data_IF_520939519871
#
_entry.id   IF_520939519871
#
_cell.length_a   1.000
_cell.length_b   1.000
_cell.length_c   1.000
_cell.angle_alpha   90.00
_cell.angle_beta   90.00
_cell.angle_gamma   90.00
#
_symmetry.space_group_name_H-M   'P 1'
#
loop_
_entity.id
_entity.type
_entity.pdbx_description
1 polymer ?
#
# COMPACT_ATOMS: atom_id res chain seq x y z
N UNK A 1 -6.81 -8.76 19.49
CA UNK A 1 -6.82 -9.16 18.27
C UNK A 1 -8.43 -8.36 17.39
N UNK A 2 -9.22 -8.45 18.26
CA UNK A 2 -10.77 -8.19 17.92
C UNK A 2 -10.97 -6.78 17.04
N UNK A 3 -9.70 -5.78 17.65
CA UNK A 3 -9.45 -4.46 17.08
C UNK A 3 -8.80 -4.43 16.06
N UNK A 4 -7.42 -5.01 16.08
CA UNK A 4 -7.11 -5.63 14.59
C UNK A 4 -8.18 -6.03 13.16
N UNK A 5 -8.50 -5.97 13.51
CA UNK A 5 -10.02 -6.95 12.51
C UNK A 5 -10.37 -5.79 11.98
N UNK A 6 -10.89 -4.70 13.26
CA UNK A 6 -11.97 -3.63 12.80
C UNK A 6 -11.22 -2.27 12.35
N UNK A 7 -9.65 -2.69 12.32
CA UNK A 7 -9.14 -1.63 11.70
C UNK A 7 -8.70 -1.90 10.20
N UNK A 8 -8.37 -3.22 9.70
CA UNK A 8 -8.62 -3.71 8.48
C UNK A 8 -9.65 -4.32 8.10
N UNK A 9 -11.13 -3.60 8.45
CA UNK A 9 -12.23 -3.91 8.03
C UNK A 9 -12.56 -2.33 7.72
N UNK A 10 -12.44 -1.40 8.14
CA UNK A 10 -11.91 0.11 8.19
C UNK A 10 -11.04 0.43 6.91
N UNK A 11 -9.80 -0.40 6.94
CA UNK A 11 -8.89 0.15 5.70
C UNK A 11 -9.18 -0.46 4.30
N UNK A 12 -9.70 -1.54 4.35
CA UNK A 12 -10.76 -2.48 3.45
C UNK A 12 -11.67 -1.37 2.81
N UNK A 13 -12.85 -0.83 3.88
CA UNK A 13 -13.66 -0.09 3.33
C UNK A 13 -13.39 1.14 2.35
N UNK A 14 -12.04 2.15 2.97
CA UNK A 14 -11.41 3.10 2.75
C UNK A 14 -10.90 2.57 1.10
N UNK A 15 -10.14 1.80 1.15
CA UNK A 15 -9.75 1.45 0.20
C UNK A 15 -10.10 0.78 -1.35
N UNK A 16 -11.40 0.27 -1.06
CA UNK A 16 -12.24 -0.51 -2.07
C UNK A 16 -13.52 0.20 -1.96
N UNK A 17 -14.27 0.67 -1.13
CA UNK A 17 -15.26 1.39 -1.22
C UNK A 17 -15.20 2.66 -1.34
N UNK A 18 -14.61 3.35 -0.53
CA UNK A 18 -14.34 5.02 -0.23
C UNK A 18 -13.13 5.61 -1.91
N UNK A 19 -13.42 5.92 -2.51
CA UNK A 19 -12.42 6.76 -3.53
C UNK A 19 -12.05 7.46 -2.45
N UNK A 20 -10.14 7.73 -3.02
CA UNK A 20 -9.25 7.90 -1.98
C UNK A 20 -9.48 9.70 -1.91
N UNK A 21 -10.29 10.43 -2.38
CA UNK A 21 -10.70 11.95 -2.82
C UNK A 21 -11.66 12.35 -1.41
N UNK A 22 -11.79 11.39 -0.47
CA UNK A 22 -12.61 12.14 0.66
C UNK A 22 -11.41 12.44 1.78
N UNK A 23 -11.62 13.72 1.98
CA UNK A 23 -10.66 13.85 3.16
C UNK A 23 -10.81 13.54 4.07
N UNK A 24 -12.36 13.18 5.04
CA UNK A 24 -12.50 12.61 5.70
C UNK A 24 -12.19 11.13 5.93
N UNK A 25 -12.18 10.42 4.92
CA UNK A 25 -11.79 8.96 4.70
C UNK A 25 -10.09 8.95 4.93
N UNK A 26 -9.14 9.66 4.49
CA UNK A 26 -8.05 9.89 4.48
C UNK A 26 -7.54 10.33 6.07
N UNK A 27 -8.46 11.25 6.71
CA UNK A 27 -7.64 11.69 8.01
C UNK A 27 -8.04 10.58 9.18
N UNK A 28 -9.18 9.61 8.89
CA UNK A 28 -9.95 8.16 9.72
C UNK A 28 -8.74 7.53 9.72
N UNK A 29 -8.17 6.83 8.08
CA UNK A 29 -6.82 5.96 7.88
C UNK A 29 -6.02 6.57 8.68
N UNK A 30 -5.84 8.07 8.40
CA UNK A 30 -4.27 8.25 9.36
C UNK A 30 -4.64 7.83 10.46
N UNK A 31 -5.39 8.32 11.30
CA UNK A 31 -5.69 8.22 13.00
C UNK A 31 -5.75 6.61 12.85
N UNK A 32 -6.51 5.89 12.49
CA UNK A 32 -6.71 4.23 12.65
C UNK A 32 -5.10 3.53 12.22
N UNK A 33 -3.92 4.69 11.48
CA UNK A 33 -2.84 3.82 11.06
C UNK A 33 -2.07 4.42 11.94
N UNK A 34 -2.00 5.28 12.83
CA UNK A 34 -1.53 5.66 13.93
C UNK A 34 -1.92 4.89 15.56
N UNK A 35 -2.85 4.55 15.62
CA UNK A 35 -3.54 3.83 16.72
C UNK A 35 -3.29 2.51 16.60
N UNK A 36 -2.55 2.06 14.85
CA UNK A 36 -2.32 0.18 15.01
C UNK A 36 -0.89 0.34 15.05
N UNK A 37 0.01 1.45 14.79
CA UNK A 37 1.16 2.07 15.22
C UNK A 37 1.72 1.97 16.35
N UNK A 38 0.61 2.55 17.17
CA UNK A 38 0.77 2.54 18.61
C UNK A 38 0.58 1.00 19.43
N UNK A 39 -0.58 0.38 19.22
CA UNK A 39 -0.72 -0.50 19.06
C UNK A 39 -0.16 -2.23 18.96
N UNK A 40 0.94 -1.85 17.83
CA UNK A 40 1.82 -2.97 17.68
C UNK A 40 2.85 -2.42 18.04
N UNK A 41 3.43 -1.49 18.22
CA UNK A 41 4.71 -1.08 19.56
C UNK A 41 4.68 -1.41 20.90
N UNK A 42 3.38 -1.82 21.09
CA UNK A 42 3.18 -2.41 22.96
C UNK A 42 3.56 -3.75 22.97
N UNK A 43 4.47 -4.08 23.62
CA UNK A 43 5.03 -5.17 24.30
C UNK A 43 4.97 -6.84 24.06
N UNK A 44 3.24 -6.54 24.38
CA UNK A 44 2.40 -7.66 24.22
C UNK A 44 1.97 -8.15 22.97
N UNK A 45 2.10 -7.47 21.95
CA UNK A 45 1.99 -8.00 20.55
C UNK A 45 3.14 -8.76 20.13
N UNK A 46 2.82 -10.25 20.32
CA UNK A 46 3.70 -11.59 19.65
C UNK A 46 4.11 -11.01 18.25
N UNK A 47 5.40 -11.29 17.88
CA UNK A 47 6.10 -11.52 16.55
C UNK A 47 5.33 -12.28 15.83
N UNK A 48 4.42 -12.33 14.91
CA UNK A 48 3.93 -13.10 13.92
C UNK A 48 3.84 -11.31 12.74
N UNK A 49 4.09 -12.90 11.66
CA UNK A 49 4.00 -12.32 10.29
C UNK A 49 3.13 -11.26 9.67
N UNK A 50 1.95 -11.63 10.12
CA UNK A 50 0.77 -10.83 9.80
C UNK A 50 1.00 -9.13 10.78
N UNK A 51 1.51 -9.39 12.19
CA UNK A 51 1.90 -8.03 12.77
C UNK A 51 2.60 -7.23 11.93
N UNK A 52 4.04 -7.93 11.21
CA UNK A 52 5.00 -7.01 10.21
C UNK A 52 4.46 -6.76 9.43
N UNK A 53 3.35 -7.17 8.60
CA UNK A 53 2.54 -7.07 7.32
C UNK A 53 1.79 -5.61 7.66
N UNK A 54 1.24 -5.67 8.42
CA UNK A 54 0.13 -4.45 8.76
C UNK A 54 1.41 -4.04 9.55
N UNK A 55 2.46 -3.68 10.29
CA UNK A 55 3.18 -2.68 10.60
C UNK A 55 3.73 -2.02 9.39
N UNK A 56 3.82 -2.46 8.34
CA UNK A 56 4.61 -1.99 6.76
C UNK A 56 3.23 -1.07 6.41
N UNK A 57 2.12 -1.77 6.58
CA UNK A 57 0.93 -0.58 5.69
C UNK A 57 0.71 0.41 6.53
N UNK A 58 1.00 0.65 7.83
CA UNK A 58 0.71 1.37 8.96
C UNK A 58 1.91 2.36 8.12
N UNK A 59 3.17 2.03 7.87
CA UNK A 59 4.02 2.70 7.46
C UNK A 59 3.49 3.39 6.06
N UNK A 60 2.77 3.27 5.11
CA UNK A 60 2.81 3.20 4.28
C UNK A 60 1.70 4.66 4.38
N UNK A 61 0.99 4.39 5.31
CA UNK A 61 0.04 5.73 5.30
C UNK A 61 0.92 7.05 5.81
N UNK A 62 1.74 6.51 6.46
CA UNK A 62 3.05 8.12 6.65
C UNK A 62 3.11 8.96 5.15
N UNK A 63 3.51 7.90 4.21
CA UNK A 63 3.36 9.00 3.12
C UNK A 63 2.42 9.81 2.53
N UNK A 64 1.00 9.29 3.05
CA UNK A 64 -0.46 10.07 3.25
C UNK A 64 0.06 11.35 3.97
N UNK A 65 0.44 11.34 4.94
CA UNK A 65 0.39 12.12 6.32
C UNK A 65 1.46 13.20 5.36
N UNK A 66 2.86 12.48 4.90
CA UNK A 66 3.85 13.95 4.08
C UNK A 66 3.28 14.21 3.21
N UNK A 67 2.94 13.37 2.41
CA UNK A 67 2.02 14.10 1.04
C UNK A 67 1.19 15.32 1.53
N UNK A 68 -0.04 15.01 2.26
CA UNK A 68 -0.64 16.33 2.71
C UNK A 68 0.19 17.58 3.62
N UNK A 69 1.17 17.54 4.16
CA UNK A 69 2.16 18.45 4.81
C UNK A 69 2.90 18.95 3.68
N UNK A 70 3.53 18.48 2.26
CA UNK A 70 3.94 18.77 1.38
C UNK A 70 2.79 19.40 0.23
N UNK A 71 1.76 19.28 0.79
CA UNK A 71 0.38 20.47 -0.29
C UNK A 71 -0.14 21.78 1.01
N UNK A 72 0.16 21.76 2.38
CA UNK A 72 0.10 22.35 2.78
C UNK A 72 0.92 23.49 3.26
N UNK A 73 2.65 22.98 3.26
CA UNK A 73 3.49 24.16 3.50
C UNK A 73 3.48 24.98 2.10
N UNK A 74 3.41 25.14 0.97
CA UNK A 74 3.59 25.77 -0.15
C UNK A 74 2.37 27.03 -0.32
N UNK A 75 1.03 26.97 0.44
CA UNK A 75 0.17 27.54 1.20
C UNK A 75 0.76 28.99 1.77
N UNK A 76 2.10 28.48 2.11
CA UNK A 76 2.21 30.09 3.20
C UNK A 76 3.56 30.61 2.59
N UNK A 77 4.10 29.65 1.63
CA UNK A 77 5.15 30.25 0.68
C UNK A 77 5.48 30.35 -0.92
N UNK A 78 4.40 29.77 -1.44
CA UNK A 78 3.85 30.14 -2.62
C UNK A 78 4.56 28.42 -2.88
N UNK A 79 2.96 28.08 -4.06
CA UNK A 79 3.31 26.91 -4.69
C UNK A 79 4.33 26.37 -5.50
N UNK A 80 5.52 26.14 -5.11
CA UNK A 80 6.36 25.27 -6.08
C UNK A 80 5.45 24.17 -6.83
N UNK A 81 6.02 24.04 -8.11
CA UNK A 81 5.24 22.84 -8.79
C UNK A 81 5.72 21.21 -8.47
N UNK A 82 7.65 21.40 -8.03
CA UNK A 82 8.13 20.38 -7.36
C UNK A 82 7.08 19.66 -6.01
N UNK A 83 6.77 20.67 -5.45
CA UNK A 83 6.37 20.12 -4.33
C UNK A 83 4.85 19.35 -4.06
N UNK A 84 4.11 19.73 -4.97
CA UNK A 84 2.64 19.38 -5.89
C UNK A 84 3.19 18.20 -6.69
N UNK A 85 4.56 17.70 -7.55
CA UNK A 85 4.91 16.62 -7.87
C UNK A 85 4.83 15.06 -7.12
N UNK A 86 5.64 16.20 -5.73
CA UNK A 86 6.07 15.36 -4.65
C UNK A 86 4.81 14.42 -3.88
N UNK A 87 3.60 15.56 -3.90
CA UNK A 87 2.83 14.78 -3.28
C UNK A 87 1.91 13.86 -3.99
N UNK A 88 1.73 14.17 -5.28
CA UNK A 88 1.33 12.94 -6.07
C UNK A 88 2.27 11.84 -6.10
N UNK A 89 3.54 11.89 -6.02
CA UNK A 89 3.92 10.22 -6.09
C UNK A 89 3.90 9.64 -4.96
N UNK A 90 3.81 10.57 -3.76
CA UNK A 90 3.98 9.90 -2.62
C UNK A 90 2.66 9.43 -2.29
N UNK A 91 1.39 9.86 -2.95
CA UNK A 91 0.29 9.10 -2.79
C UNK A 91 0.08 8.40 -3.58
N UNK A 92 0.38 8.56 -4.00
CA UNK A 92 0.78 7.08 -5.91
C UNK A 92 1.28 5.77 -5.11
N UNK A 93 2.86 6.10 -4.49
CA UNK A 93 3.47 5.14 -3.87
C UNK A 93 2.63 4.40 -2.70
N UNK A 94 2.23 5.23 -1.80
CA UNK A 94 1.41 4.69 -0.86
C UNK A 94 0.26 3.80 -1.63
N UNK A 95 -0.64 4.35 -2.39
CA UNK A 95 -1.43 3.82 -2.94
C UNK A 95 -1.14 1.95 -3.75
N UNK A 96 0.00 2.28 -4.36
CA UNK A 96 0.70 0.47 -4.84
C UNK A 96 0.91 -0.20 -3.67
N UNK A 97 1.53 0.40 -2.22
CA UNK A 97 2.09 -0.42 -1.40
C UNK A 97 1.07 -0.81 -0.89
N UNK A 98 -0.03 -0.25 -0.37
CA UNK A 98 -1.55 -0.56 0.50
C UNK A 98 -1.90 -1.51 -0.43
N UNK A 99 -2.23 -1.64 -1.60
CA UNK A 99 -2.41 -2.91 -2.69
C UNK A 99 -2.12 -3.79 -2.48
N UNK A 100 -0.72 -4.23 -2.58
CA UNK A 100 -0.10 -5.10 -2.69
C UNK A 100 0.16 -5.82 -1.10
N UNK A 101 0.50 -5.27 0.03
CA UNK A 101 0.34 -5.44 1.33
C UNK A 101 -1.21 -5.89 1.80
N UNK A 102 -1.80 -5.28 1.64
CA UNK A 102 -3.39 -5.37 1.83
C UNK A 102 -3.61 -6.85 0.83
N UNK A 103 -3.52 -7.15 0.08
CA UNK A 103 -3.11 -8.33 -1.04
C UNK A 103 -2.43 -9.51 -0.31
N UNK A 104 -1.79 -9.60 0.13
CA UNK A 104 -0.54 -10.59 1.33
C UNK A 104 -1.30 -10.60 1.98
N UNK A 105 -1.46 -9.73 3.11
CA UNK A 105 -2.50 -9.95 4.86
C UNK A 105 -3.70 -10.76 4.65
N UNK A 106 -4.52 -10.48 2.80
CA UNK A 106 -5.60 -11.09 2.66
C UNK A 106 -5.50 -12.74 2.56
N UNK A 107 -4.26 -13.02 1.95
CA UNK A 107 -4.06 -14.44 1.15
C UNK A 107 -3.25 -15.31 2.52
N UNK A 108 -2.39 -14.22 3.19
CA UNK A 108 -2.13 -14.94 4.31
C UNK A 108 -3.24 -15.32 5.62
N UNK A 109 -4.23 -14.73 5.33
CA UNK A 109 -5.35 -15.14 6.52
C UNK A 109 -6.01 -16.02 5.67
N UNK A 110 -6.12 -16.21 4.06
CA UNK A 110 -6.33 -17.43 3.69
C UNK A 110 -5.60 -18.36 4.33
N UNK A 111 -4.28 -18.62 3.74
CA UNK A 111 -3.63 -19.85 4.50
C UNK A 111 -3.69 -19.96 6.05
N UNK A 112 -3.77 -19.51 6.60
CA UNK A 112 -4.51 -19.57 8.21
C UNK A 112 -5.64 -20.50 8.07
N UNK A 113 -6.99 -20.04 7.23
CA UNK A 113 -8.06 -20.81 7.34
C UNK A 113 -8.29 -21.91 6.38
N UNK A 114 -7.34 -22.42 5.26
CA UNK A 114 -7.76 -23.22 4.17
C UNK A 114 -6.42 -24.07 4.41
N UNK A 115 -5.00 -23.57 4.80
CA UNK A 115 -4.00 -24.53 4.90
C UNK A 115 -3.09 -24.31 5.89
N UNK A 116 -3.67 -24.69 7.15
CA UNK A 116 -2.84 -24.30 8.63
C UNK A 116 -1.47 -25.16 8.54
N UNK A 117 -1.26 -26.25 8.20
CA UNK A 117 -0.35 -26.97 8.13
C UNK A 117 0.44 -26.89 7.16
N UNK A 118 0.48 -27.16 5.89
CA UNK A 118 1.04 -26.59 4.55
C UNK A 118 1.99 -25.26 4.72
N UNK A 119 1.07 -24.01 4.83
CA UNK A 119 1.68 -22.97 5.44
C UNK A 119 2.41 -22.68 6.24
N UNK A 120 2.68 -23.32 7.40
CA UNK A 120 3.62 -23.20 8.65
C UNK A 120 4.49 -22.49 8.41
N UNK A 121 5.58 -23.25 7.58
CA UNK A 121 7.42 -22.96 6.96
C UNK A 121 7.11 -21.40 6.49
N UNK A 122 6.05 -21.21 5.68
CA UNK A 122 6.09 -20.10 4.70
C UNK A 122 5.94 -18.85 6.02
N UNK A 123 4.88 -19.00 7.08
CA UNK A 123 4.57 -17.78 7.43
C UNK A 123 5.49 -17.44 8.74
N UNK A 124 6.22 -17.37 8.38
CA UNK A 124 7.73 -16.51 9.81
C UNK A 124 7.63 -15.15 9.26
N UNK A 125 8.12 -14.90 10.19
CA UNK A 125 8.33 -13.18 10.71
C UNK A 125 9.50 -12.87 9.08
N UNK A 126 10.40 -13.58 9.15
CA UNK A 126 11.91 -13.22 8.34
C UNK A 126 11.20 -13.11 6.73
N UNK A 127 10.34 -13.73 6.36
CA UNK A 127 9.77 -13.63 5.16
C UNK A 127 8.71 -12.50 5.24
N UNK A 128 7.97 -12.39 5.86
CA UNK A 128 7.16 -11.29 6.14
C UNK A 128 7.98 -9.84 5.85
N UNK A 129 8.71 -10.08 6.61
CA UNK A 129 9.89 -8.77 6.51
C UNK A 129 10.34 -8.91 4.98
N UNK A 130 10.81 -9.68 4.10
CA UNK A 130 11.08 -9.64 3.27
C UNK A 130 10.74 -9.69 2.02
N UNK A 131 9.41 -10.17 2.14
CA UNK A 131 8.47 -9.52 1.44
C UNK A 131 7.80 -8.26 1.64
N UNK A 132 8.17 -7.81 2.51
CA UNK A 132 7.72 -5.88 2.59
C UNK A 132 8.80 -5.20 2.30
N UNK A 133 10.13 -5.49 2.46
CA UNK A 133 11.29 -5.11 2.03
C UNK A 133 11.19 -4.95 -0.03
N UNK A 134 10.70 -6.01 -0.45
CA UNK A 134 10.55 -6.57 -1.84
C UNK A 134 9.57 -5.54 -2.21
N UNK A 135 8.61 -5.53 -1.95
CA UNK A 135 7.50 -4.46 -1.82
C UNK A 135 7.79 -2.94 -2.25
N UNK A 136 8.90 -2.46 -0.84
CA UNK A 136 9.22 -1.08 -0.82
C UNK A 136 9.94 -0.91 -1.70
N UNK A 137 10.89 -1.66 -2.10
CA UNK A 137 11.79 -1.59 -3.45
C UNK A 137 11.10 -1.93 -4.52
N UNK A 138 10.45 -2.11 -4.65
CA UNK A 138 9.31 -2.54 -6.38
C UNK A 138 8.83 -0.79 -6.22
N UNK A 139 7.83 -0.95 -5.66
CA UNK A 139 6.91 0.56 -5.41
C UNK A 139 8.03 1.83 -5.66
N UNK A 140 8.84 1.49 -4.97
CA UNK A 140 10.35 2.66 -5.19
C UNK A 140 11.00 3.16 -6.36
N UNK A 141 11.44 1.47 -7.03
CA UNK A 141 11.93 2.03 -8.28
C UNK A 141 10.43 2.44 -9.38
N UNK A 142 9.76 1.80 -9.10
CA UNK A 142 8.27 1.83 -10.16
C UNK A 142 7.80 3.92 -9.85
N UNK A 143 7.68 4.44 -8.76
CA UNK A 143 7.68 5.81 -8.68
C UNK A 143 9.20 6.41 -8.82
N UNK A 144 10.38 5.96 -9.30
CA UNK A 144 11.89 6.52 -9.48
C UNK A 144 12.00 6.44 -11.43
N UNK A 145 11.02 5.49 -11.64
CA UNK A 145 10.73 5.65 -13.41
C UNK A 145 9.73 6.44 -13.37
N UNK A 146 9.22 6.45 -12.83
CA UNK A 146 7.83 8.10 -13.26
C UNK A 146 8.04 9.28 -13.25
N UNK A 147 9.07 9.52 -11.65
CA UNK A 147 9.76 10.61 -11.81
C UNK A 147 10.94 11.13 -12.61
N UNK A 148 11.49 10.13 -13.39
CA UNK A 148 12.56 9.98 -14.76
C UNK A 148 11.92 10.28 -16.06
N UNK A 149 10.83 9.67 -16.03
CA UNK A 149 9.94 9.43 -17.48
C UNK A 149 9.20 11.42 -17.48
N UNK A 150 8.38 11.89 -15.86
CA UNK A 150 8.25 13.35 -15.93
C UNK A 150 9.08 14.02 -16.21
N UNK A 151 10.47 13.91 -15.64
CA UNK A 151 11.63 15.00 -16.02
C UNK A 151 12.03 15.23 -17.62
N UNK A 152 12.44 13.69 -17.49
CA UNK A 152 12.82 13.50 -19.41
C UNK A 152 11.45 13.92 -20.24
N UNK A 153 10.29 14.14 -19.73
CA UNK A 153 9.45 15.10 -20.90
C UNK A 153 9.25 16.41 -21.04
N UNK A 154 9.87 17.13 -19.80
CA UNK A 154 9.66 18.50 -19.53
C UNK A 154 11.25 19.45 -20.60
N UNK A 155 12.35 18.22 -20.04
CA UNK A 155 13.57 18.56 -20.51
C UNK A 155 13.66 17.93 -21.70
N UNK A 156 13.49 18.65 -23.24
CA UNK A 156 14.08 18.17 -24.69
C UNK A 156 14.85 17.25 -24.89
N UNK A 157 15.31 16.05 -23.91
CA UNK A 157 16.78 15.48 -24.39
C UNK A 157 16.30 14.47 -25.19
N UNK A 158 16.53 14.30 -26.33
CA UNK A 158 16.28 12.74 -27.23
C UNK A 158 17.28 11.08 -26.66
N UNK A 159 17.57 11.35 -25.57
CA UNK A 159 18.70 10.18 -25.10
C UNK A 159 18.36 9.05 -25.20
N UNK A 160 18.93 7.83 -25.41
CA UNK A 160 18.57 6.35 -25.35
C UNK A 160 17.67 5.85 -24.34
N UNK A 161 18.44 6.61 -22.99
CA UNK A 161 17.98 6.26 -21.37
C UNK A 161 16.41 6.79 -21.93
N UNK A 162 15.91 7.82 -21.89
CA UNK A 162 14.78 8.62 -22.33
C UNK A 162 13.49 8.08 -23.14
N UNK A 163 13.78 7.03 -24.37
CA UNK A 163 13.51 6.14 -25.19
C UNK A 163 13.28 4.83 -24.24
N UNK A 164 14.33 4.39 -23.56
CA UNK A 164 14.05 2.98 -22.72
C UNK A 164 12.83 3.22 -21.57
N UNK A 165 12.98 4.36 -21.30
CA UNK A 165 12.06 4.67 -19.68
C UNK A 165 10.50 4.85 -20.27
N UNK A 166 10.42 6.11 -21.13
CA UNK A 166 8.98 5.77 -21.89
C UNK A 166 8.55 4.66 -22.64
N UNK A 167 9.08 3.65 -23.26
CA UNK A 167 9.05 2.62 -24.11
C UNK A 167 8.15 1.24 -22.38
N UNK A 168 9.21 1.45 -21.34
CA UNK A 168 8.87 0.77 -20.23
C UNK A 168 7.83 1.71 -19.36
N UNK A 169 7.57 2.54 -19.12
CA UNK A 169 6.66 3.80 -18.44
C UNK A 169 5.19 3.27 -18.30
N UNK A 170 4.98 3.30 -20.19
CA UNK A 170 3.18 3.08 -20.40
C UNK A 170 2.87 1.34 -20.11
N UNK A 171 3.72 0.48 -20.21
CA UNK A 171 3.71 -0.97 -19.96
C UNK A 171 3.72 -1.19 -18.24
N UNK A 172 4.53 -0.61 -17.57
CA UNK A 172 4.30 -0.41 -15.96
C UNK A 172 3.07 -0.17 -15.99
N UNK A 173 2.67 1.00 -16.24
CA UNK A 173 1.10 2.14 -15.72
C UNK A 173 0.38 1.16 -15.85
N UNK A 174 0.40 0.53 -16.95
CA UNK A 174 -0.67 -0.64 -17.18
C UNK A 174 -0.66 -1.96 -16.50
N UNK A 175 0.41 -2.77 -16.42
CA UNK A 175 0.33 -3.74 -15.42
C UNK A 175 0.06 -3.55 -14.08
N UNK A 176 0.31 -1.86 -13.76
CA UNK A 176 -0.05 -1.39 -12.24
C UNK A 176 -1.36 -1.21 -11.78
N UNK A 177 -2.12 -0.75 -13.06
CA UNK A 177 -3.45 -0.99 -13.29
C UNK A 177 -4.03 -1.96 -12.74
N UNK A 178 -3.88 -2.99 -14.09
CA UNK A 178 -4.43 -4.70 -13.82
C UNK A 178 -3.90 -5.13 -12.52
N UNK A 179 -2.69 -5.02 -12.20
CA UNK A 179 -2.58 -5.65 -10.80
C UNK A 179 -2.60 -4.82 -9.61
N UNK A 180 -3.47 -3.63 -9.59
CA UNK A 180 -4.41 -3.42 -8.45
C UNK A 180 -5.90 -3.25 -8.59
N UNK A 181 -6.27 -3.77 -10.24
CA UNK A 181 -7.79 -4.57 -10.33
C UNK A 181 -7.63 -6.05 -9.83
N UNK A 182 -6.24 -6.85 -9.91
CA UNK A 182 -6.80 -7.96 -9.99
C UNK A 182 -7.03 -8.00 -7.98
N UNK A 183 -5.81 -7.61 -7.42
CA UNK A 183 -5.76 -7.67 -6.22
C UNK A 183 -7.21 -7.10 -5.47
N UNK A 184 -7.60 -6.18 -6.24
CA UNK A 184 -8.89 -5.63 -5.48
C UNK A 184 -9.91 -6.90 -5.67
N UNK A 185 -10.22 -7.58 -6.40
CA UNK A 185 -10.70 -8.62 -6.81
C UNK A 185 -10.50 -10.07 -5.98
N UNK A 186 -9.07 -10.57 -6.08
CA UNK A 186 -8.36 -11.12 -4.75
C UNK A 186 -8.96 -11.15 -3.70
N UNK A 187 -9.06 -10.02 -2.88
CA UNK A 187 -9.45 -9.45 -2.17
C UNK A 187 -10.55 -9.56 -1.51
N UNK A 188 -11.49 -9.09 -2.49
CA UNK A 188 -13.20 -9.18 -2.74
C UNK A 188 -13.63 -10.94 -2.07
N UNK A 189 -12.94 -11.50 -2.90
CA UNK A 189 -13.03 -12.94 -3.13
C UNK A 189 -12.37 -13.57 -1.57
N UNK A 190 -11.42 -12.95 -1.55
CA UNK A 190 -11.13 -14.18 -0.10
C UNK A 190 -11.74 -13.51 1.04
N UNK A 191 -12.07 -12.21 1.12
CA UNK A 191 -13.26 -12.06 2.16
C UNK A 191 -14.46 -12.78 2.12
N UNK A 192 -14.76 -12.72 1.15
CA UNK A 192 -16.27 -13.50 0.33
C UNK A 192 -16.04 -15.21 1.07
N UNK A 193 -14.95 -15.36 0.97
CA UNK A 193 -14.97 -16.86 0.66
C UNK A 193 -14.30 -17.22 2.23
N UNK A 194 -13.59 -16.37 3.60
CA UNK A 194 -13.63 -16.57 4.71
C UNK A 194 -14.97 -16.24 5.16
N UNK A 195 -16.17 -15.57 5.36
CA UNK A 195 -17.33 -15.26 5.75
C UNK A 195 -18.00 -16.21 5.49
N UNK A 196 -18.08 -16.77 4.43
CA UNK A 196 -18.59 -17.92 3.78
C UNK A 196 -18.43 -19.39 3.96
N UNK A 197 -17.14 -19.81 4.17
CA UNK A 197 -16.93 -20.80 4.91
C UNK A 197 -17.01 -21.02 6.09
N UNK A 198 -17.16 -20.09 6.79
CA UNK A 198 -17.17 -20.43 8.40
C UNK A 198 -18.84 -19.69 8.76
N UNK A 199 -19.72 -20.30 8.05
CA UNK A 199 -20.96 -20.13 8.40
C UNK A 199 -21.22 -21.90 9.11
N UNK A 200 -21.52 -21.99 10.71
CA UNK A 200 -21.84 -22.88 11.05
C UNK A 200 -22.73 -24.00 10.59
N UNK A 201 -22.69 -24.80 9.54
CA UNK A 201 -23.99 -25.92 9.97
C UNK A 201 -23.90 -26.73 10.98
#
# INVERSE_FOLDING_TARGET
MKDLRRYLALKYIQYLVLSSSNAISTLLGLLGSAYTMILLQSAKVSSKSTAVLISSLAQADILVFLSLVSDLVPGSFGVSPAASALARILLTANAHVSCVLLSCVAFEAYLITFLPLESRPLRTVRNARLISRVIWTLVAAECALFLMDDHLRDSSASGLLFQISSVAAAPLRSLSYILGILLRIINVYIYYKIFFSMSPR
#
